data_IF_539151452148
#
_entry.id   IF_539151452148
#
_cell.length_a   1.000
_cell.length_b   1.000
_cell.length_c   1.000
_cell.angle_alpha   90.00
_cell.angle_beta   90.00
_cell.angle_gamma   90.00
#
_symmetry.space_group_name_H-M   'P 1'
#
loop_
_entity.id
_entity.type
_entity.pdbx_description
1 polymer ?
#
# COMPACT_ATOMS: atom_id res chain seq x y z
N UNK A 1 -7.74 1.10 -17.14
CA UNK A 1 -9.45 1.43 -16.39
C UNK A 1 -9.38 1.36 -15.26
N UNK A 2 -10.57 2.47 -14.12
CA UNK A 2 -10.18 2.29 -12.60
C UNK A 2 -10.07 1.11 -12.60
N UNK A 3 -9.68 0.72 -11.26
CA UNK A 3 -9.77 -0.84 -10.40
C UNK A 3 -10.91 -0.10 -10.12
N UNK A 4 -12.41 -1.21 -10.32
CA UNK A 4 -13.80 -1.10 -9.82
C UNK A 4 -14.14 -0.96 -8.58
N UNK A 5 -12.52 -1.63 -7.67
CA UNK A 5 -12.90 -2.13 -6.00
C UNK A 5 -12.18 -1.06 -5.16
N UNK A 6 -11.87 0.04 -5.80
CA UNK A 6 -11.37 1.14 -4.88
C UNK A 6 -11.25 2.69 -5.22
N UNK A 7 -11.48 3.56 -4.55
CA UNK A 7 -11.80 5.22 -4.78
C UNK A 7 -10.55 5.55 -4.43
N UNK A 8 -9.66 6.43 -5.23
CA UNK A 8 -8.86 7.54 -4.38
C UNK A 8 -9.69 8.72 -3.90
N UNK A 9 -9.57 9.21 -2.57
CA UNK A 9 -10.26 10.61 -2.13
C UNK A 9 -9.42 11.35 -1.34
N UNK A 10 -9.69 12.85 -1.74
CA UNK A 10 -8.96 13.51 -0.70
C UNK A 10 -8.73 13.43 0.53
N UNK A 11 -7.74 13.52 1.81
CA UNK A 11 -8.08 13.49 2.85
C UNK A 11 -8.68 14.86 3.57
N UNK A 12 -9.29 14.89 4.87
CA UNK A 12 -9.90 16.18 5.73
C UNK A 12 -8.62 16.03 6.66
N UNK A 13 -8.64 17.17 7.14
CA UNK A 13 -7.67 17.79 8.07
C UNK A 13 -7.36 17.35 9.30
N UNK A 14 -8.31 16.66 9.50
CA UNK A 14 -8.03 15.48 10.69
C UNK A 14 -7.05 14.01 10.64
N UNK A 15 -6.92 14.17 9.50
CA UNK A 15 -6.16 12.64 9.22
C UNK A 15 -4.74 12.89 8.67
N UNK A 16 -3.84 12.56 9.20
CA UNK A 16 -2.66 12.50 9.43
C UNK A 16 -1.54 12.76 8.33
N UNK A 17 -2.21 12.22 7.42
CA UNK A 17 -1.66 12.05 6.05
C UNK A 17 -2.13 13.52 5.01
N UNK A 18 -2.86 14.32 5.42
CA UNK A 18 -3.34 15.52 5.40
C UNK A 18 -1.93 16.37 5.13
N UNK A 19 -2.17 17.08 3.43
CA UNK A 19 -3.42 17.18 2.49
C UNK A 19 -3.32 16.61 1.69
N UNK A 20 -3.00 15.23 1.59
CA UNK A 20 -2.53 14.01 1.26
C UNK A 20 -4.31 13.50 0.67
N UNK A 21 -4.03 12.67 -0.31
CA UNK A 21 -5.15 11.60 -0.30
C UNK A 21 -4.75 9.68 0.04
N UNK A 22 -6.25 9.25 -0.18
CA UNK A 22 -6.45 8.02 0.94
C UNK A 22 -6.85 6.89 -0.49
N UNK A 23 -6.73 5.84 -0.44
CA UNK A 23 -7.11 4.68 -1.17
C UNK A 23 -8.62 4.23 -0.18
N UNK A 24 -9.72 3.80 -0.86
CA UNK A 24 -10.80 3.79 -0.29
C UNK A 24 -11.53 2.17 -0.78
N UNK A 25 -12.07 1.79 0.22
CA UNK A 25 -12.61 0.52 -0.63
C UNK A 25 -14.02 1.34 -1.50
N UNK A 26 -14.25 0.51 -2.91
CA UNK A 26 -15.49 1.26 -3.47
C UNK A 26 -16.69 0.08 -3.51
N UNK A 27 -16.22 -1.29 -3.06
CA UNK A 27 -17.10 -2.23 -2.95
C UNK A 27 -16.89 -3.11 -1.56
N UNK A 28 -17.84 -4.22 -0.93
CA UNK A 28 -17.28 -4.94 0.42
C UNK A 28 -16.20 -5.71 0.17
N UNK A 29 -14.95 -5.60 0.54
CA UNK A 29 -13.85 -6.53 0.18
C UNK A 29 -13.96 -7.78 1.55
N UNK A 30 -13.73 -8.71 1.01
CA UNK A 30 -13.18 -9.73 1.65
C UNK A 30 -11.71 -10.43 2.35
N UNK A 31 -11.98 -10.91 3.47
CA UNK A 31 -10.54 -11.46 3.92
C UNK A 31 -9.81 -11.91 3.21
N UNK A 32 -8.07 -11.66 2.82
CA UNK A 32 -7.84 -13.06 1.88
C UNK A 32 -7.72 -12.25 0.65
N UNK A 33 -8.78 -11.17 -0.16
CA UNK A 33 -9.12 -10.87 -1.28
C UNK A 33 -7.94 -9.95 -1.74
N UNK A 34 -7.75 -10.36 -2.78
CA UNK A 34 -6.64 -8.89 -3.51
C UNK A 34 -7.24 -7.65 -4.15
N UNK A 35 -7.21 -6.61 -3.38
CA UNK A 35 -7.39 -5.18 -3.43
C UNK A 35 -6.86 -4.30 -5.08
N UNK A 36 -5.85 -4.19 -5.00
CA UNK A 36 -5.22 -3.86 -5.93
C UNK A 36 -3.68 -4.17 -5.81
N UNK A 37 -3.11 -4.33 -7.31
CA UNK A 37 -1.56 -4.33 -7.59
C UNK A 37 -0.83 -3.34 -7.08
N UNK A 38 0.16 -3.57 -6.75
CA UNK A 38 1.37 -2.10 -6.64
C UNK A 38 1.87 -2.68 -7.27
N UNK A 39 2.06 -1.10 -7.91
CA UNK A 39 2.51 -0.98 -9.58
C UNK A 39 3.39 0.27 -9.75
N UNK A 40 4.92 0.01 -10.69
CA UNK A 40 5.36 1.21 -10.67
C UNK A 40 6.93 0.58 -11.43
N UNK A 41 7.70 1.80 -11.42
CA UNK A 41 9.23 1.33 -11.51
C UNK A 41 9.93 0.60 -11.49
N UNK A 42 10.21 -0.66 -11.73
CA UNK A 42 11.10 -1.56 -11.31
C UNK A 42 12.54 -1.77 -11.29
N UNK A 43 13.08 -1.08 -10.43
CA UNK A 43 14.63 -0.81 -10.59
C UNK A 43 15.61 -1.88 -9.08
N UNK A 44 17.07 -2.20 -9.07
CA UNK A 44 17.62 -2.45 -8.50
C UNK A 44 17.31 -1.87 -7.30
N UNK A 45 17.29 -2.46 -5.89
CA UNK A 45 17.45 -1.74 -4.47
C UNK A 45 19.05 -1.03 -4.37
N UNK A 46 20.22 -2.05 -4.61
CA UNK A 46 21.67 -0.92 -4.82
C UNK A 46 21.27 0.48 -5.67
N UNK A 47 20.84 0.59 -6.72
CA UNK A 47 20.42 1.72 -7.61
C UNK A 47 20.16 3.46 -6.71
N UNK A 48 19.27 2.86 -5.62
CA UNK A 48 18.72 3.37 -4.73
C UNK A 48 16.92 4.01 -4.86
N UNK A 49 16.19 4.57 -4.25
CA UNK A 49 15.34 5.26 -4.41
C UNK A 49 14.94 6.46 -4.76
N UNK A 50 15.98 7.10 -5.02
CA UNK A 50 16.18 8.37 -5.31
C UNK A 50 15.28 9.26 -4.07
N UNK A 51 15.47 8.72 -2.93
CA UNK A 51 14.31 9.61 -2.10
C UNK A 51 12.68 9.42 -2.23
N UNK A 52 12.44 8.39 -2.93
CA UNK A 52 11.31 8.27 -3.28
C UNK A 52 10.30 7.78 -2.12
N UNK A 53 8.96 8.41 -1.72
CA UNK A 53 7.87 7.82 -0.06
C UNK A 53 7.58 6.94 -1.29
N UNK A 54 7.21 6.41 -2.42
CA UNK A 54 6.97 5.66 -2.94
C UNK A 54 7.48 4.06 -3.57
N UNK A 55 8.04 3.95 -2.65
CA UNK A 55 9.59 2.73 -3.03
C UNK A 55 8.86 1.23 -2.13
N UNK A 56 8.59 0.31 -2.48
CA UNK A 56 8.30 -0.52 -2.14
C UNK A 56 9.63 -2.40 -2.62
N UNK A 57 9.99 -2.45 -1.35
CA UNK A 57 10.67 -3.90 -1.99
C UNK A 57 10.22 -5.08 -2.93
N UNK A 58 10.69 -5.62 -3.17
CA UNK A 58 10.16 -6.34 -4.41
C UNK A 58 11.24 -7.71 -4.55
N UNK A 59 11.01 -8.60 -3.80
CA UNK A 59 11.74 -9.82 -3.78
C UNK A 59 13.36 -9.28 -3.18
N UNK A 60 14.25 -10.08 -2.94
CA UNK A 60 15.21 -9.74 -2.40
C UNK A 60 15.97 -8.80 -3.28
N UNK A 61 16.16 -8.50 -4.30
CA UNK A 61 16.97 -7.54 -5.49
C UNK A 61 16.33 -6.45 -5.94
N UNK A 62 15.49 -6.35 -6.03
CA UNK A 62 13.92 -5.64 -6.86
C UNK A 62 13.17 -4.49 -5.54
N UNK A 63 13.14 -3.83 -6.16
CA UNK A 63 11.78 -2.50 -5.49
C UNK A 63 10.94 -1.69 -6.61
N UNK A 64 9.94 -1.91 -6.28
CA UNK A 64 8.68 -0.90 -6.81
C UNK A 64 8.15 0.38 -6.65
N UNK A 65 9.06 1.43 -7.70
CA UNK A 65 8.64 3.11 -7.08
C UNK A 65 7.19 3.63 -7.93
N UNK A 66 6.44 4.09 -7.21
CA UNK A 66 4.99 4.17 -7.68
C UNK A 66 5.03 5.55 -8.31
N UNK A 67 5.85 6.55 -7.61
CA UNK A 67 5.67 7.98 -7.68
C UNK A 67 5.61 8.64 -9.02
N UNK A 68 6.33 8.25 -10.43
CA UNK A 68 6.01 8.59 -11.38
C UNK A 68 5.07 7.74 -12.29
N UNK A 69 4.84 6.56 -12.50
CA UNK A 69 3.92 6.18 -13.10
C UNK A 69 3.87 4.83 -11.84
N UNK A 70 2.62 4.58 -11.90
CA UNK A 70 1.38 3.67 -10.55
C UNK A 70 0.27 3.55 -10.79
N UNK A 71 0.14 2.39 -9.76
CA UNK A 71 -1.54 2.01 -10.09
C UNK A 71 -1.99 2.83 -8.66
N UNK A 72 -3.33 2.69 -8.42
CA UNK A 72 -4.08 3.43 -7.54
C UNK A 72 -3.70 3.07 -5.99
N UNK A 73 -3.01 1.67 -5.51
CA UNK A 73 -2.13 1.10 -5.07
C UNK A 73 -1.28 2.41 -4.16
N UNK A 74 -0.43 3.01 -4.69
CA UNK A 74 0.26 4.15 -4.67
C UNK A 74 -0.68 5.34 -3.29
N UNK A 75 -1.80 5.30 -3.35
CA UNK A 75 -2.40 6.34 -2.40
C UNK A 75 -3.09 5.41 -0.95
N UNK A 76 -2.28 4.39 -0.59
CA UNK A 76 -2.55 3.81 0.30
C UNK A 76 -1.65 4.46 1.46
N UNK A 77 -2.02 4.22 2.66
CA UNK A 77 -1.65 5.12 3.99
C UNK A 77 -1.12 4.05 4.64
N UNK A 78 -0.29 4.52 5.84
CA UNK A 78 0.50 3.42 6.85
C UNK A 78 -1.24 4.04 7.89
N UNK A 79 -1.28 2.86 8.81
CA UNK A 79 -2.58 2.93 9.67
C UNK A 79 -2.52 3.09 11.33
N UNK A 80 -1.05 3.57 11.44
CA UNK A 80 -0.91 4.06 12.43
C UNK A 80 -1.66 5.73 12.75
N UNK A 81 -1.76 6.15 13.91
CA UNK A 81 -3.01 6.96 14.19
C UNK A 81 -4.27 7.01 13.32
N UNK A 82 -4.26 6.16 12.78
CA UNK A 82 -6.17 6.01 12.07
C UNK A 82 -6.46 4.69 12.29
N UNK A 83 -6.34 3.77 12.40
CA UNK A 83 -6.59 2.36 12.98
C UNK A 83 -5.59 1.58 13.57
N UNK A 84 -6.36 0.97 15.02
CA UNK A 84 -5.68 0.06 16.09
C UNK A 84 -4.47 -1.10 14.95
N UNK A 85 -5.01 -1.25 13.98
CA UNK A 85 -4.38 -2.31 12.99
C UNK A 85 -4.29 -2.42 11.91
N UNK A 86 -3.31 -2.14 10.65
CA UNK A 86 -3.91 -2.50 9.44
C UNK A 86 -4.23 -3.38 8.58
N UNK A 87 -5.69 -3.19 7.95
CA UNK A 87 -6.65 -4.21 7.36
C UNK A 87 -6.43 -4.72 6.21
N UNK A 88 -4.81 -4.34 5.49
CA UNK A 88 -4.20 -4.71 4.29
C UNK A 88 -3.16 -4.81 4.38
N UNK A 89 -2.15 -5.85 3.47
CA UNK A 89 -0.78 -6.25 3.51
C UNK A 89 -0.10 -6.15 1.77
N UNK A 90 1.20 -5.54 2.07
CA UNK A 90 1.70 -6.31 0.72
C UNK A 90 2.10 -7.65 0.73
N UNK A 91 1.72 -8.17 -0.21
CA UNK A 91 2.53 -9.86 -0.49
C UNK A 91 2.80 -9.73 -2.16
N UNK A 92 3.50 -10.49 -1.88
CA UNK A 92 3.92 -11.21 -3.56
C UNK A 92 3.06 -12.39 -3.60
N UNK A 93 2.97 -12.46 -5.45
CA UNK A 93 2.16 -13.21 -5.92
C UNK A 93 2.42 -13.70 -7.47
N UNK A 94 2.46 -14.65 -7.90
CA UNK A 94 2.82 -15.16 -9.62
C UNK A 94 1.25 -14.94 -9.36
N UNK A 95 1.17 -14.34 -11.03
CA UNK A 95 -0.04 -14.13 -11.46
C UNK A 95 -0.64 -15.58 -12.29
N UNK A 96 -1.53 -16.14 -12.28
CA UNK A 96 -1.93 -17.30 -12.77
C UNK A 96 -1.87 -17.27 -14.35
N UNK A 97 -2.65 -15.75 -14.84
CA UNK A 97 -2.20 -16.01 -16.25
C UNK A 97 -1.24 -15.39 -17.18
N UNK A 98 -0.27 -14.30 -15.88
CA UNK A 98 1.18 -14.06 -17.12
C UNK A 98 2.32 -14.43 -16.57
N UNK A 99 2.11 -15.64 -15.58
CA UNK A 99 3.21 -16.15 -14.73
C UNK A 99 4.29 -14.93 -14.33
N UNK A 100 3.52 -13.80 -14.03
CA UNK A 100 4.62 -12.91 -13.44
C UNK A 100 4.87 -13.23 -12.49
N UNK A 101 5.34 -12.67 -11.75
CA UNK A 101 5.76 -12.07 -9.77
C UNK A 101 5.18 -10.94 -9.71
N UNK A 102 3.75 -10.16 -8.76
CA UNK A 102 3.50 -9.73 -8.95
C UNK A 102 3.42 -9.09 -7.28
N UNK A 103 3.23 -7.59 -7.17
CA UNK A 103 3.32 -7.28 -5.74
C UNK A 103 1.96 -6.92 -5.31
N UNK A 104 0.73 -7.65 -4.50
CA UNK A 104 -0.34 -7.58 -4.28
C UNK A 104 -0.74 -6.88 -2.95
N UNK A 105 -2.11 -6.04 -2.86
CA UNK A 105 -2.26 -5.36 -1.66
C UNK A 105 -3.71 -6.30 -1.31
N UNK A 106 -3.61 -7.08 -0.34
CA UNK A 106 -4.55 -8.13 -0.11
C UNK A 106 -4.92 -7.92 1.57
N UNK A 107 -6.07 -7.87 1.81
CA UNK A 107 -7.15 -7.67 2.87
C UNK A 107 -6.75 -9.01 3.81
N UNK A 108 -6.01 -8.50 4.77
CA UNK A 108 -5.46 -9.28 5.83
C UNK A 108 -6.68 -10.33 6.64
N UNK A 109 -5.89 -11.52 6.87
CA UNK A 109 -6.61 -12.48 7.10
C UNK A 109 -7.22 -12.82 8.71
N UNK A 110 -6.66 -11.81 9.41
CA UNK A 110 -7.09 -11.56 11.08
C UNK A 110 -8.12 -10.73 10.87
N UNK A 111 -8.70 -9.59 9.98
CA UNK A 111 -9.74 -8.97 9.98
C UNK A 111 -10.88 -9.16 8.99
N UNK A 112 -12.32 -8.88 9.73
CA UNK A 112 -13.73 -9.03 8.75
C UNK A 112 -13.50 -8.60 7.90
N UNK A 113 -14.75 -8.10 7.03
CA UNK A 113 -14.80 -7.74 5.70
C UNK A 113 -14.59 -6.08 5.34
N UNK A 114 -13.68 -5.72 4.82
CA UNK A 114 -13.66 -3.92 4.64
C UNK A 114 -14.97 -3.40 4.09
N UNK A 115 -15.45 -2.47 4.84
CA UNK A 115 -16.79 -2.35 4.16
C UNK A 115 -16.63 -1.12 2.95
N UNK A 116 -17.68 -0.99 2.10
CA UNK A 116 -17.80 0.21 1.04
C UNK A 116 -17.26 1.19 1.66
N UNK A 117 -16.54 2.33 1.58
CA UNK A 117 -16.50 3.63 2.09
C UNK A 117 -15.22 3.30 2.92
N UNK A 118 -14.57 2.47 3.83
CA UNK A 118 -13.39 2.04 4.76
C UNK A 118 -12.42 2.33 4.09
N UNK A 119 -11.02 3.43 4.55
CA UNK A 119 -9.97 3.37 4.08
C UNK A 119 -9.34 2.03 4.50
N UNK A 120 -8.64 1.87 3.22
CA UNK A 120 -7.63 0.76 3.28
C UNK A 120 -6.14 1.33 3.43
N UNK A 121 -5.60 0.51 4.44
CA UNK A 121 -4.24 0.53 5.04
C UNK A 121 -3.47 -0.10 5.24
N UNK A 122 -1.87 -0.01 5.43
CA UNK A 122 -1.04 -1.28 5.53
C UNK A 122 -0.08 -0.82 6.94
N UNK A 123 1.20 -1.85 6.99
CA UNK A 123 2.30 -0.92 7.71
C UNK A 123 3.46 -0.42 6.45
N UNK A 124 3.74 0.07 6.41
CA UNK A 124 5.23 1.31 5.82
C UNK A 124 6.11 -0.20 6.05
N UNK A 125 5.90 -0.60 7.58
CA UNK A 125 7.31 -1.11 8.25
C UNK A 125 8.42 -0.12 8.81
N UNK A 126 8.86 -0.85 9.83
CA UNK A 126 9.91 -0.01 10.87
C UNK A 126 10.82 0.62 9.93
N UNK A 127 11.70 0.46 8.86
CA UNK A 127 12.60 0.85 8.30
C UNK A 127 11.83 2.51 8.02
N UNK A 128 10.56 2.25 7.24
CA UNK A 128 10.19 3.76 6.24
C UNK A 128 10.16 4.51 7.76
N UNK A 129 9.81 3.93 8.64
CA UNK A 129 9.76 5.21 10.36
C UNK A 129 10.66 5.98 10.96
N UNK A 130 11.39 4.86 11.02
CA UNK A 130 12.89 5.10 11.58
C UNK A 130 14.22 6.12 10.40
N UNK A 131 13.65 5.50 9.57
CA UNK A 131 14.70 6.59 8.79
C UNK A 131 14.33 7.84 8.43
N UNK A 132 13.18 8.20 9.28
CA UNK A 132 11.97 9.55 10.12
C UNK A 132 12.28 10.45 10.70
N UNK A 133 13.12 9.13 11.78
CA UNK A 133 13.06 9.84 13.19
C UNK A 133 11.45 9.46 14.10
N UNK A 134 10.95 8.81 13.10
CA UNK A 134 9.02 8.73 14.04
C UNK A 134 8.91 7.33 14.52
N UNK A 135 10.10 6.60 15.03
CA UNK A 135 9.84 4.90 15.40
C UNK A 135 10.52 5.78 16.98
N UNK A 136 10.14 5.41 18.30
CA UNK A 136 10.75 5.64 19.35
C UNK A 136 11.61 4.14 19.18
N UNK A 137 13.27 4.75 19.17
CA UNK A 137 13.93 3.20 19.70
C UNK A 137 13.54 3.03 21.22
N UNK A 138 12.96 1.99 21.83
CA UNK A 138 12.82 1.34 22.90
C UNK A 138 14.18 1.32 23.68
#
# INVERSE_FOLDING_TARGET
>A
MPNPNVRIKKLQDDHPAYPGYGLFANNDLKKREIVVCYTGKVTKKEIGDGGSDYVLGFGDEFCIDGWKQGSEGRFINDYRGILPKPNCTFNEFIDAQTGEIKMGIWVCSGVGKIKKGQEIMVSYGKGFWSSRGLLRTC
#
